data_IF_169859502388
#
_entry.id   IF_169859502388
#
_cell.length_a   1.000
_cell.length_b   1.000
_cell.length_c   1.000
_cell.angle_alpha   90.00
_cell.angle_beta   90.00
_cell.angle_gamma   90.00
#
_symmetry.space_group_name_H-M   'P 1'
#
loop_
_entity.id
_entity.type
_entity.pdbx_description
1 polymer ?
#
# COMPACT_ATOMS: atom_id res chain seq x y z
N UNK A 1 -8.89 -31.03 18.62
CA UNK A 1 -8.16 -29.85 19.00
C UNK A 1 -7.35 -29.38 17.76
N UNK A 2 -7.60 -27.93 17.06
CA UNK A 2 -7.62 -26.83 16.52
C UNK A 2 -5.96 -26.91 16.70
N UNK A 3 -5.20 -27.00 16.09
CA UNK A 3 -3.71 -26.86 15.78
C UNK A 3 -3.68 -25.30 15.72
N UNK A 4 -3.80 -24.26 16.25
CA UNK A 4 -3.73 -22.63 15.97
C UNK A 4 -2.23 -22.50 15.45
N UNK A 5 -1.45 -22.91 14.05
CA UNK A 5 -0.29 -22.13 13.58
C UNK A 5 -0.38 -21.40 13.18
N UNK A 6 -0.05 -20.32 14.29
CA UNK A 6 -0.14 -18.52 14.29
C UNK A 6 1.74 -18.60 13.87
N UNK A 7 1.64 -18.72 12.03
CA UNK A 7 2.66 -17.61 11.64
C UNK A 7 2.60 -16.31 11.73
N UNK A 8 2.95 -16.05 13.06
CA UNK A 8 2.60 -14.42 13.50
C UNK A 8 3.69 -13.39 12.87
N UNK A 9 4.47 -13.69 12.14
CA UNK A 9 5.75 -13.03 11.69
C UNK A 9 6.38 -13.40 10.72
N UNK A 10 6.33 -13.49 9.43
CA UNK A 10 7.98 -13.68 9.00
C UNK A 10 8.67 -12.03 8.64
N UNK A 11 9.27 -12.53 9.64
CA UNK A 11 10.19 -11.34 9.89
C UNK A 11 11.51 -11.49 8.69
N UNK A 12 11.22 -10.48 7.66
CA UNK A 12 12.17 -11.10 6.45
C UNK A 12 13.65 -11.07 6.75
N UNK A 13 13.93 -10.69 7.51
CA UNK A 13 15.85 -10.65 8.17
C UNK A 13 16.37 -11.96 8.52
N UNK A 14 15.80 -13.09 9.29
CA UNK A 14 16.57 -14.43 9.77
C UNK A 14 15.91 -15.01 9.17
N UNK A 15 14.99 -15.04 8.67
CA UNK A 15 14.29 -16.26 7.75
C UNK A 15 14.87 -16.08 6.17
N UNK A 16 15.22 -15.49 5.90
CA UNK A 16 16.15 -14.95 4.26
C UNK A 16 17.29 -15.05 4.60
N UNK A 17 18.05 -14.87 5.07
CA UNK A 17 19.75 -15.17 5.06
C UNK A 17 20.07 -16.71 4.46
N UNK A 18 18.54 -17.91 5.25
CA UNK A 18 19.31 -19.11 5.72
C UNK A 18 18.20 -19.88 4.08
N UNK A 19 17.01 -19.25 3.39
CA UNK A 19 16.34 -19.25 2.07
C UNK A 19 16.59 -18.46 1.32
N UNK A 20 17.07 -18.32 0.24
CA UNK A 20 17.17 -17.94 -0.96
C UNK A 20 15.84 -17.98 -1.44
N UNK A 21 14.87 -17.09 -1.17
CA UNK A 21 13.55 -17.15 -1.89
C UNK A 21 13.44 -16.64 -3.21
N UNK A 22 14.29 -16.36 -3.59
CA UNK A 22 14.59 -16.29 -5.16
C UNK A 22 14.63 -17.44 -5.88
N UNK A 23 15.41 -18.23 -5.22
CA UNK A 23 15.48 -19.56 -5.64
C UNK A 23 16.21 -21.07 -4.83
N UNK A 24 14.22 -20.95 -4.41
CA UNK A 24 14.05 -22.11 -2.94
C UNK A 24 14.36 -23.13 -3.78
N UNK A 25 15.52 -24.11 -3.20
CA UNK A 25 15.59 -25.46 -3.54
C UNK A 25 14.11 -25.65 -3.76
N UNK A 26 13.66 -26.83 -4.67
CA UNK A 26 12.36 -27.53 -5.10
C UNK A 26 11.51 -27.72 -4.03
N UNK A 27 12.03 -28.55 -3.14
CA UNK A 27 12.25 -29.06 -1.59
C UNK A 27 11.16 -28.16 -1.05
N UNK A 28 12.00 -26.98 -0.36
CA UNK A 28 11.84 -25.67 0.03
C UNK A 28 10.46 -25.31 -0.08
N UNK A 29 10.37 -24.87 -1.97
CA UNK A 29 9.68 -24.04 -2.16
C UNK A 29 8.14 -24.76 -1.94
N UNK A 30 8.07 -26.29 -2.04
CA UNK A 30 7.18 -26.84 -1.70
C UNK A 30 6.84 -26.99 -0.47
N UNK A 31 7.46 -27.02 0.00
CA UNK A 31 7.35 -27.30 2.07
C UNK A 31 6.49 -25.47 2.27
N UNK A 32 7.31 -24.39 1.72
CA UNK A 32 6.41 -23.17 1.65
C UNK A 32 5.29 -23.11 1.03
N UNK A 33 4.45 -23.65 0.06
CA UNK A 33 3.71 -23.65 -0.27
C UNK A 33 2.62 -24.46 0.89
N UNK A 34 2.78 -25.46 0.53
CA UNK A 34 2.45 -25.98 1.63
C UNK A 34 1.91 -25.53 3.09
N UNK A 35 2.87 -24.33 3.33
CA UNK A 35 2.52 -23.76 5.04
C UNK A 35 1.12 -22.81 3.92
N UNK A 36 1.95 -21.71 3.14
CA UNK A 36 0.89 -20.83 2.45
C UNK A 36 -0.56 -20.88 2.35
N UNK A 37 -0.50 -22.43 1.97
CA UNK A 37 -2.35 -22.65 1.69
C UNK A 37 -3.06 -22.96 3.16
N UNK A 38 -2.32 -23.39 4.04
CA UNK A 38 -2.52 -23.54 5.51
C UNK A 38 -2.79 -22.15 5.98
N UNK A 39 -1.88 -21.24 6.22
CA UNK A 39 -2.02 -19.54 6.56
C UNK A 39 -3.88 -19.16 7.07
N UNK A 40 -4.51 -18.66 7.90
CA UNK A 40 -5.35 -17.34 7.90
C UNK A 40 -4.94 -16.19 8.18
N UNK A 41 -3.52 -15.66 8.46
CA UNK A 41 -2.93 -14.23 8.47
C UNK A 41 -1.69 -14.84 7.72
N UNK A 42 -1.36 -13.93 7.06
CA UNK A 42 -0.02 -13.22 6.41
C UNK A 42 0.47 -11.92 6.40
N UNK A 43 1.46 -11.43 7.13
CA UNK A 43 1.85 -10.40 7.10
C UNK A 43 3.48 -10.44 6.10
N UNK A 44 3.68 -9.59 5.73
CA UNK A 44 4.53 -9.68 4.69
C UNK A 44 5.46 -7.87 4.67
N UNK A 45 6.45 -7.86 5.64
CA UNK A 45 6.83 -6.43 5.66
C UNK A 45 8.31 -6.03 4.78
N UNK A 46 8.26 -5.14 3.84
CA UNK A 46 9.06 -5.03 2.61
C UNK A 46 10.45 -4.34 3.40
N UNK A 47 11.22 -4.48 3.64
CA UNK A 47 12.47 -3.72 4.11
C UNK A 47 13.61 -3.53 2.98
N UNK A 48 13.69 -2.44 2.63
CA UNK A 48 15.09 -1.86 1.61
C UNK A 48 16.30 -1.87 2.70
N UNK A 49 16.83 -3.25 2.57
CA UNK A 49 18.77 -2.53 2.97
C UNK A 49 19.14 -2.88 2.13
N UNK A 50 19.84 -0.92 1.75
CA UNK A 50 21.04 -0.98 1.45
C UNK A 50 21.99 -1.50 1.58
N UNK A 51 22.44 -2.60 1.03
CA UNK A 51 23.11 -3.73 1.92
C UNK A 51 24.81 -3.07 0.85
N UNK A 52 26.33 -2.38 1.58
CA UNK A 52 27.08 -2.12 0.60
C UNK A 52 27.66 -2.98 0.04
N UNK A 53 27.56 -4.31 -0.15
CA UNK A 53 27.90 -5.03 -0.58
C UNK A 53 27.53 -6.00 -2.10
N UNK A 54 26.25 -5.94 -2.32
CA UNK A 54 25.95 -5.64 -3.93
C UNK A 54 26.18 -4.66 -4.81
N UNK A 55 25.97 -4.65 -5.60
CA UNK A 55 26.42 -4.14 -7.01
C UNK A 55 24.77 -3.62 -7.39
N UNK A 56 24.76 -2.22 -7.78
CA UNK A 56 23.65 -1.63 -7.80
C UNK A 56 23.00 -2.80 -9.06
N UNK A 57 23.08 -3.04 -9.98
CA UNK A 57 22.45 -4.38 -11.14
C UNK A 57 22.06 -5.12 -10.61
N UNK A 58 22.86 -5.77 -9.79
CA UNK A 58 21.88 -7.34 -9.13
C UNK A 58 20.92 -7.19 -7.77
N UNK A 59 20.88 -5.88 -7.12
CA UNK A 59 19.80 -5.42 -6.44
C UNK A 59 18.86 -5.40 -6.79
N UNK A 60 18.57 -4.41 -8.05
CA UNK A 60 17.70 -4.26 -8.86
C UNK A 60 16.85 -5.32 -9.34
N UNK A 61 17.48 -6.47 -10.14
CA UNK A 61 16.92 -7.43 -10.38
C UNK A 61 16.44 -8.62 -9.18
N UNK A 62 17.23 -8.59 -8.21
CA UNK A 62 16.70 -9.24 -7.43
C UNK A 62 15.19 -8.91 -6.88
N UNK A 63 15.21 -7.40 -6.47
CA UNK A 63 13.86 -6.39 -6.18
C UNK A 63 13.45 -6.63 -7.20
N UNK A 64 13.07 -6.83 -8.30
CA UNK A 64 12.55 -7.24 -9.31
C UNK A 64 11.66 -8.43 -9.53
N UNK A 65 12.74 -9.36 -9.27
CA UNK A 65 12.33 -10.99 -8.86
C UNK A 65 10.97 -10.95 -8.10
N UNK A 66 11.79 -10.69 -6.83
CA UNK A 66 10.94 -10.84 -5.65
C UNK A 66 9.51 -9.93 -5.72
N UNK A 67 9.25 -9.06 -6.55
CA UNK A 67 7.83 -8.17 -6.26
C UNK A 67 7.20 -8.72 -7.31
N UNK A 68 7.73 -9.24 -8.36
CA UNK A 68 7.30 -9.99 -9.86
C UNK A 68 6.33 -11.58 -8.66
N UNK A 69 7.41 -11.90 -8.10
CA UNK A 69 6.35 -13.22 -7.27
C UNK A 69 6.03 -13.24 -6.15
N UNK A 70 5.63 -12.15 -5.51
CA UNK A 70 4.67 -11.82 -4.01
C UNK A 70 3.40 -12.32 -4.79
N UNK A 71 2.36 -11.96 -5.59
CA UNK A 71 1.47 -12.44 -6.18
C UNK A 71 1.03 -13.68 -6.32
N UNK A 72 2.17 -14.30 -7.12
CA UNK A 72 2.29 -15.81 -7.56
C UNK A 72 2.56 -16.65 -6.29
N UNK A 73 3.66 -16.16 -6.22
CA UNK A 73 4.20 -17.51 -5.04
C UNK A 73 3.65 -17.48 -3.78
N UNK A 74 3.58 -16.43 -2.98
CA UNK A 74 3.35 -15.86 -1.83
C UNK A 74 2.25 -15.62 -1.26
N UNK A 75 1.05 -14.92 -2.22
CA UNK A 75 -0.06 -14.75 -2.32
C UNK A 75 -1.27 -15.58 -2.46
N UNK A 76 -1.10 -15.94 -4.16
CA UNK A 76 -2.09 -17.02 -4.47
C UNK A 76 -2.00 -18.20 -3.76
N UNK A 77 -1.00 -19.46 -3.07
CA UNK A 77 -1.11 -20.54 -2.01
C UNK A 77 -2.66 -20.65 -0.94
N UNK A 78 -2.76 -19.28 -0.47
CA UNK A 78 -2.92 -18.85 0.47
C UNK A 78 -4.69 -18.28 0.06
N UNK A 79 -4.95 -18.51 -0.71
CA UNK A 79 -6.48 -17.74 -1.77
C UNK A 79 -7.61 -18.07 -1.00
N UNK A 80 -7.83 -19.31 -0.38
CA UNK A 80 -9.24 -19.82 -0.03
C UNK A 80 -8.60 -20.02 2.08
N UNK A 81 -7.66 -19.86 2.32
CA UNK A 81 -7.86 -19.51 3.71
C UNK A 81 -7.23 -18.67 4.72
N UNK A 82 -6.65 -17.26 3.98
CA UNK A 82 -6.24 -16.11 4.20
C UNK A 82 -7.31 -15.72 4.97
N UNK A 83 -7.50 -15.03 5.91
CA UNK A 83 -8.50 -14.03 6.42
C UNK A 83 -7.62 -12.87 6.73
N UNK A 84 -6.69 -12.49 6.76
CA UNK A 84 -5.50 -11.42 7.25
C UNK A 84 -4.46 -11.24 6.37
N UNK A 85 -4.71 -10.30 5.40
CA UNK A 85 -3.10 -9.67 4.73
C UNK A 85 -2.83 -8.48 5.08
N UNK A 86 -1.59 -7.93 5.84
CA UNK A 86 -0.66 -7.33 5.82
C UNK A 86 0.24 -7.21 5.28
N UNK A 87 0.43 -5.85 4.37
CA UNK A 87 1.39 -5.54 3.18
C UNK A 87 2.02 -4.12 3.40
N UNK A 88 3.35 -4.25 3.42
CA UNK A 88 3.85 -3.33 4.29
C UNK A 88 5.53 -2.94 3.61
N UNK A 89 5.77 -1.53 3.64
CA UNK A 89 7.04 -1.35 3.13
C UNK A 89 7.68 -0.11 4.12
N UNK A 90 9.02 0.11 3.83
CA UNK A 90 9.74 1.42 4.75
C UNK A 90 9.86 2.39 4.37
N UNK A 91 9.46 2.67 2.57
CA UNK A 91 9.03 3.94 1.62
C UNK A 91 7.73 3.29 1.39
N UNK A 92 7.36 4.36 0.79
CA UNK A 92 6.16 4.35 -0.40
C UNK A 92 6.40 3.14 -1.54
N UNK A 93 5.40 2.53 -2.12
CA UNK A 93 5.45 1.44 -2.71
C UNK A 93 3.99 1.68 -3.64
N UNK A 94 3.83 0.24 -5.00
CA UNK A 94 2.64 0.31 -5.77
C UNK A 94 2.84 0.86 -6.67
N UNK A 95 3.21 2.27 -6.58
CA UNK A 95 3.37 2.27 -8.46
C UNK A 95 4.98 1.86 -8.87
N UNK A 96 6.00 2.33 -7.84
CA UNK A 96 6.75 1.70 -8.37
C UNK A 96 7.34 0.82 -7.59
N UNK A 97 8.44 -0.41 -7.85
CA UNK A 97 7.86 -1.13 -6.78
C UNK A 97 6.50 -1.84 -6.98
N UNK A 98 6.08 -1.98 -8.24
CA UNK A 98 4.84 -2.61 -8.66
C UNK A 98 4.05 -3.59 -7.70
N UNK A 99 3.06 -3.80 -7.26
CA UNK A 99 2.36 -4.82 -6.58
C UNK A 99 0.85 -4.73 -7.86
N UNK A 100 1.11 -5.68 -8.62
CA UNK A 100 -0.06 -6.12 -8.92
C UNK A 100 -1.15 -7.29 -8.46
N UNK A 101 -2.37 -6.80 -7.70
CA UNK A 101 -3.37 -7.98 -6.99
C UNK A 101 -4.53 -8.22 -8.06
N UNK A 102 -4.55 -7.99 -9.05
CA UNK A 102 -5.34 -8.37 -10.27
C UNK A 102 -5.30 -9.77 -10.44
N UNK A 103 -6.53 -10.21 -9.93
CA UNK A 103 -7.06 -11.95 -10.54
C UNK A 103 -5.78 -12.59 -8.96
N UNK A 104 -5.65 -12.17 -8.09
CA UNK A 104 -5.22 -12.43 -6.54
C UNK A 104 -6.74 -12.13 -6.30
N UNK A 105 -7.44 -13.42 -5.75
CA UNK A 105 -8.87 -13.19 -4.72
C UNK A 105 -9.01 -13.70 -3.75
N UNK A 106 -9.20 -13.41 -2.50
CA UNK A 106 -9.20 -14.43 -1.29
C UNK A 106 -10.36 -15.04 -0.68
N UNK A 107 -11.19 -15.67 -1.04
CA UNK A 107 -12.89 -16.26 -0.40
C UNK A 107 -12.88 -15.75 1.25
N UNK A 108 -12.04 -15.46 1.76
CA UNK A 108 -12.18 -15.27 3.22
C UNK A 108 -11.18 -14.26 3.52
N UNK A 109 -10.83 -13.72 3.03
CA UNK A 109 -10.72 -12.28 3.49
C UNK A 109 -11.13 -11.87 4.49
N UNK A 110 -10.86 -11.28 5.76
CA UNK A 110 -11.67 -10.15 6.43
C UNK A 110 -10.83 -9.01 6.90
N UNK A 111 -9.29 -9.06 6.77
CA UNK A 111 -8.76 -7.89 7.07
C UNK A 111 -7.90 -8.20 6.46
N UNK A 112 -7.27 -6.62 5.22
CA UNK A 112 -6.58 -6.06 4.92
C UNK A 112 -6.00 -4.69 5.33
N UNK A 113 -4.33 -5.02 5.25
CA UNK A 113 -3.70 -3.75 5.98
C UNK A 113 -2.68 -3.49 5.16
N UNK A 114 -2.34 -2.46 4.22
CA UNK A 114 -1.40 -1.92 3.70
C UNK A 114 -0.82 -0.33 4.22
N UNK A 115 0.44 -0.59 4.50
CA UNK A 115 1.09 0.49 5.08
C UNK A 115 2.42 1.26 4.09
N UNK A 116 2.01 2.47 3.89
CA UNK A 116 3.06 2.94 2.35
C UNK A 116 2.87 2.47 0.82
N UNK A 117 1.58 1.90 0.89
CA UNK A 117 1.28 2.00 -0.72
C UNK A 117 0.52 2.68 -1.10
N UNK A 118 0.54 2.79 -2.76
CA UNK A 118 0.55 4.49 -3.37
C UNK A 118 -0.24 3.76 -4.27
N UNK A 119 -1.26 5.01 -4.27
CA UNK A 119 -2.40 4.45 -5.54
C UNK A 119 -2.59 5.39 -6.77
N UNK A 120 -2.68 4.73 -7.73
CA UNK A 120 -2.22 5.14 -9.32
C UNK A 120 -2.95 5.38 -9.95
N UNK A 121 -4.15 3.98 -10.02
CA UNK A 121 -4.63 3.07 -11.21
C UNK A 121 -6.13 2.83 -10.54
N UNK A 122 -7.21 3.03 -10.57
CA UNK A 122 -8.72 2.32 -10.24
C UNK A 122 -8.83 0.33 -10.18
N UNK A 123 -7.83 0.36 -11.17
CA UNK A 123 -8.11 -1.02 -10.77
C UNK A 123 -6.87 -2.06 -8.85
N UNK A 124 -6.38 -1.06 -8.88
CA UNK A 124 -6.10 -1.04 -7.23
C UNK A 124 -6.98 -1.45 -6.32
N UNK A 125 -7.94 -0.08 -6.46
CA UNK A 125 -9.17 0.21 -5.47
C UNK A 125 -10.26 -1.18 -6.10
N UNK A 126 -10.29 -1.30 -7.43
CA UNK A 126 -10.74 -2.77 -7.76
C UNK A 126 -10.33 -3.99 -7.08
N UNK A 127 -9.08 -4.22 -6.63
CA UNK A 127 -8.59 -5.15 -6.04
C UNK A 127 -8.69 -5.71 -4.98
N UNK A 128 -9.10 -4.40 -4.00
CA UNK A 128 -10.09 -4.20 -2.16
C UNK A 128 -11.31 -4.55 -2.80
N UNK A 129 -12.61 -3.95 -3.72
CA UNK A 129 -13.54 -4.04 -3.66
C UNK A 129 -13.65 -5.44 -4.24
N UNK A 130 -12.71 -6.20 -5.06
CA UNK A 130 -13.56 -8.00 -5.51
C UNK A 130 -13.16 -8.43 -4.04
N UNK A 131 -12.58 -7.74 -2.57
CA UNK A 131 -13.30 -8.67 -0.73
C UNK A 131 -14.81 -8.10 -0.92
N UNK A 132 -15.42 -7.51 -1.48
CA UNK A 132 -16.37 -6.40 -0.50
C UNK A 132 -17.07 -7.31 0.37
N UNK A 133 -17.94 -8.72 0.17
CA UNK A 133 -18.52 -9.35 0.44
C UNK A 133 -18.13 -10.28 1.87
N UNK A 134 -16.60 -9.77 1.75
CA UNK A 134 -15.75 -10.44 3.15
C UNK A 134 -15.31 -10.00 3.78
N UNK A 135 -14.77 -8.43 3.39
CA UNK A 135 -13.71 -7.60 4.03
C UNK A 135 -14.66 -6.98 5.53
N UNK A 136 -13.82 -6.84 6.81
CA UNK A 136 -14.60 -6.44 8.01
C UNK A 136 -13.65 -5.64 8.26
N UNK A 137 -12.72 -5.23 8.00
CA UNK A 137 -11.10 -4.43 8.54
C UNK A 137 -10.53 -4.05 7.61
N UNK A 138 -10.56 -2.50 7.22
CA UNK A 138 -9.11 -2.27 6.43
C UNK A 138 -8.48 -1.04 6.99
N UNK A 139 -7.39 -1.57 6.91
CA UNK A 139 -6.25 -0.39 7.29
C UNK A 139 -4.96 0.23 6.57
N UNK A 140 -5.52 1.27 5.81
CA UNK A 140 -4.74 2.30 5.31
C UNK A 140 -3.77 2.91 5.71
N UNK A 141 -2.86 2.54 5.89
CA UNK A 141 -1.74 3.21 7.02
C UNK A 141 -0.33 4.22 6.06
N UNK A 142 -0.40 5.29 6.39
CA UNK A 142 0.38 6.22 5.48
C UNK A 142 0.83 5.72 3.84
N UNK A 143 -0.74 5.49 3.70
CA UNK A 143 -1.17 5.68 1.60
C UNK A 143 -1.46 6.36 1.50
N UNK A 144 -0.86 6.88 -0.05
CA UNK A 144 -0.48 8.08 -0.54
C UNK A 144 -1.39 7.70 -1.91
N UNK A 145 -2.08 8.65 -2.76
CA UNK A 145 -2.85 9.14 -3.98
C UNK A 145 -1.28 9.11 -4.44
N UNK A 146 -1.08 8.50 -6.15
CA UNK A 146 0.18 9.10 -7.03
C UNK A 146 -0.72 10.32 -7.99
N UNK A 147 -0.58 11.87 -7.34
CA UNK A 147 -1.36 12.89 -7.91
C UNK A 147 -0.49 13.10 -9.54
N UNK A 148 1.00 13.11 -9.77
CA UNK A 148 1.30 13.52 -10.74
C UNK A 148 2.84 12.47 -11.03
N UNK A 149 3.13 11.76 -12.06
CA UNK A 149 4.00 10.47 -11.68
C UNK A 149 4.86 10.82 -12.83
N UNK A 150 6.08 10.79 -12.58
CA UNK A 150 6.88 10.92 -13.86
C UNK A 150 7.26 9.43 -14.71
N UNK A 151 7.12 9.19 -16.04
CA UNK A 151 7.29 7.76 -16.49
C UNK A 151 9.07 7.47 -15.70
N UNK A 152 8.86 6.48 -14.91
CA UNK A 152 10.28 5.90 -14.56
C UNK A 152 10.75 4.66 -16.06
N UNK A 153 12.18 4.98 -16.29
CA UNK A 153 13.03 4.44 -17.16
C UNK A 153 12.96 2.70 -16.90
N UNK A 154 12.79 2.06 -15.80
CA UNK A 154 12.22 0.84 -15.59
C UNK A 154 10.15 0.37 -15.48
N UNK A 155 9.64 0.57 -16.74
CA UNK A 155 8.77 -0.10 -17.38
C UNK A 155 7.80 -1.33 -16.64
N UNK A 156 8.67 -2.33 -16.22
CA UNK A 156 8.09 -3.41 -15.78
C UNK A 156 8.21 -3.66 -14.50
N UNK A 157 8.49 -2.79 -14.10
CA UNK A 157 8.24 -2.38 -12.48
C UNK A 157 7.65 -1.10 -12.02
N UNK A 158 6.68 -0.33 -13.20
CA UNK A 158 5.53 0.55 -13.16
C UNK A 158 4.50 0.01 -12.85
N UNK A 159 3.58 0.22 -12.29
CA UNK A 159 2.23 -0.19 -12.49
C UNK A 159 1.66 0.33 -13.57
N UNK A 160 1.62 1.44 -14.23
CA UNK A 160 1.02 2.42 -15.45
C UNK A 160 1.58 1.55 -16.60
N UNK A 161 0.66 1.70 -17.63
CA UNK A 161 0.92 1.20 -19.02
C UNK A 161 2.02 2.33 -19.41
N UNK A 162 2.82 2.21 -20.49
CA UNK A 162 3.72 2.82 -20.92
C UNK A 162 2.70 3.86 -21.89
N UNK A 163 1.86 3.86 -22.26
CA UNK A 163 1.36 4.82 -23.00
C UNK A 163 0.19 5.22 -22.44
N UNK A 164 -0.03 5.65 -21.26
CA UNK A 164 -0.96 6.44 -19.90
C UNK A 164 -0.14 7.49 -19.92
N UNK A 165 0.86 7.66 -19.96
CA UNK A 165 1.83 8.74 -19.89
C UNK A 165 2.06 10.11 -21.33
N UNK A 166 1.75 11.01 -20.56
CA UNK A 166 2.00 12.25 -21.98
C UNK A 166 2.96 13.30 -21.24
N UNK A 167 3.20 13.77 -22.64
CA UNK A 167 4.82 14.85 -22.58
C UNK A 167 4.21 16.25 -22.71
N UNK A 168 4.07 16.53 -21.33
CA UNK A 168 3.78 18.10 -21.20
C UNK A 168 4.99 19.19 -21.76
N UNK A 169 3.81 20.17 -22.31
CA UNK A 169 5.13 21.19 -23.09
C UNK A 169 6.26 21.99 -21.76
N UNK A 170 7.41 21.67 -22.48
CA UNK A 170 8.37 22.33 -21.15
C UNK A 170 9.06 21.72 -20.26
N UNK A 171 8.89 20.29 -20.27
CA UNK A 171 8.99 19.22 -19.87
C UNK A 171 10.65 18.14 -20.14
N UNK A 172 11.30 18.94 -21.10
CA UNK A 172 12.26 18.22 -21.54
C UNK A 172 12.08 17.39 -22.19
N UNK A 173 11.05 17.12 -22.67
CA UNK A 173 11.10 15.45 -22.89
C UNK A 173 10.13 14.44 -22.28
N UNK A 174 10.46 14.68 -20.90
CA UNK A 174 9.76 13.83 -19.60
C UNK A 174 8.39 13.76 -20.00
N UNK A 175 7.90 12.57 -19.61
CA UNK A 175 6.62 12.29 -19.91
C UNK A 175 5.84 11.67 -18.37
N UNK A 176 4.65 11.81 -18.18
CA UNK A 176 3.70 12.01 -17.21
C UNK A 176 2.19 11.66 -17.03
N UNK A 177 1.91 11.06 -15.87
CA UNK A 177 0.64 10.18 -15.72
C UNK A 177 0.25 11.24 -14.69
N UNK A 178 -1.22 11.50 -14.31
CA UNK A 178 -1.74 11.77 -13.25
C UNK A 178 -3.05 11.19 -13.22
N UNK A 179 -3.39 10.73 -12.02
CA UNK A 179 -4.63 9.90 -11.32
C UNK A 179 -5.59 11.04 -11.11
N UNK A 180 -7.20 10.97 -11.33
CA UNK A 180 -7.56 11.65 -11.20
C UNK A 180 -8.69 11.78 -9.92
N UNK A 181 -8.74 10.71 -9.11
CA UNK A 181 -9.44 10.13 -8.03
C UNK A 181 -8.49 10.72 -7.06
N UNK A 182 -9.05 11.18 -5.70
CA UNK A 182 -8.96 11.53 -4.47
C UNK A 182 -9.19 10.83 -3.71
N UNK A 183 -9.08 11.00 -2.32
CA UNK A 183 -9.13 10.28 -1.33
C UNK A 183 -10.72 10.72 -0.94
N UNK A 184 -11.30 11.43 -1.12
CA UNK A 184 -12.65 11.47 -1.55
C UNK A 184 -13.26 10.64 -1.92
N UNK A 185 -13.14 10.17 -3.03
CA UNK A 185 -13.57 9.41 -4.27
C UNK A 185 -13.43 7.74 -3.44
N UNK A 186 -12.20 7.57 -2.81
CA UNK A 186 -12.11 6.14 -1.97
C UNK A 186 -12.71 5.95 -1.11
N UNK A 187 -12.84 7.18 0.08
CA UNK A 187 -13.56 7.41 1.50
C UNK A 187 -15.24 6.88 0.74
N UNK A 188 -15.60 7.71 0.06
CA UNK A 188 -17.19 7.53 -0.67
C UNK A 188 -17.19 5.99 -0.83
N UNK A 189 -16.72 5.33 -1.54
CA UNK A 189 -16.60 3.89 -2.46
C UNK A 189 -16.68 3.11 -1.11
N UNK A 190 -15.91 2.93 -0.58
CA UNK A 190 -15.34 2.15 0.92
C UNK A 190 -16.80 1.93 1.60
N UNK A 191 -17.31 3.23 2.04
CA UNK A 191 -19.22 2.99 2.77
C UNK A 191 -20.02 1.86 1.74
N UNK A 192 -19.40 1.61 0.28
CA UNK A 192 -20.00 0.52 -0.15
C UNK A 192 -19.85 -1.07 0.31
N UNK A 193 -18.44 -1.30 0.94
CA UNK A 193 -18.05 -1.97 1.86
C UNK A 193 -18.85 -2.98 3.02
N UNK A 194 -20.17 -3.64 2.32
CA UNK A 194 -21.46 -4.03 3.62
C UNK A 194 -20.79 -4.65 4.26
N UNK A 195 -19.46 -4.99 4.71
CA UNK A 195 -19.29 -5.87 5.91
C UNK A 195 -18.41 -5.34 6.46
N UNK A 196 -17.91 -3.90 6.25
CA UNK A 196 -16.78 -2.79 6.81
C UNK A 196 -17.15 -2.34 8.53
N UNK A 197 -16.50 -2.95 9.36
CA UNK A 197 -16.76 -2.56 11.16
C UNK A 197 -15.79 -1.96 11.75
N UNK A 198 -14.19 -2.15 11.02
CA UNK A 198 -13.30 -1.28 10.83
C UNK A 198 -12.72 -0.89 9.98
N UNK A 199 -11.89 0.71 10.35
CA UNK A 199 -11.89 1.55 9.02
C UNK A 199 -10.41 2.49 9.80
N UNK A 200 -9.24 2.37 9.44
CA UNK A 200 -8.47 3.28 9.66
C UNK A 200 -7.50 3.66 8.22
N UNK A 201 -7.36 4.86 8.50
CA UNK A 201 -6.44 5.77 7.30
C UNK A 201 -5.79 7.01 8.57
N UNK A 202 -4.71 7.55 8.12
CA UNK A 202 -3.71 7.96 8.73
C UNK A 202 -2.22 7.41 8.38
N UNK A 203 -1.65 8.74 9.21
CA UNK A 203 0.13 8.86 9.22
C UNK A 203 0.49 8.25 10.44
N UNK A 204 1.85 7.67 10.05
CA UNK A 204 2.68 6.54 10.79
C UNK A 204 3.92 7.60 11.65
N UNK A 205 3.95 8.02 12.80
CA UNK A 205 5.24 9.14 13.38
C UNK A 205 6.40 8.41 13.26
N UNK A 206 6.33 6.96 13.50
CA UNK A 206 7.45 5.90 13.93
C UNK A 206 7.26 4.75 13.41
N UNK A 207 7.83 4.45 12.38
CA UNK A 207 7.96 2.58 12.13
C UNK A 207 8.67 2.15 13.20
N UNK A 208 7.33 1.27 14.14
CA UNK A 208 7.89 0.93 15.47
C UNK A 208 8.15 -0.86 15.16
N UNK A 209 9.32 -1.62 16.22
CA UNK A 209 9.14 -2.84 15.91
C UNK A 209 7.51 -3.73 15.65
N UNK A 210 8.10 -4.72 15.06
CA UNK A 210 6.96 -5.58 14.43
C UNK A 210 5.93 -5.50 15.50
N UNK A 211 5.88 -5.80 16.78
CA UNK A 211 5.11 -6.18 17.67
C UNK A 211 4.02 -5.26 17.79
N UNK A 212 4.48 -3.71 18.17
CA UNK A 212 3.51 -3.12 18.79
C UNK A 212 2.30 -2.49 18.01
N UNK A 213 2.75 -2.26 16.72
CA UNK A 213 1.91 -1.81 15.34
C UNK A 213 2.31 -0.52 15.52
N UNK A 214 1.90 0.37 14.40
CA UNK A 214 1.97 1.55 14.30
C UNK A 214 0.91 2.28 15.08
N UNK A 215 1.70 3.67 16.30
CA UNK A 215 0.75 4.72 16.71
C UNK A 215 0.51 5.92 15.22
N UNK A 216 -0.76 5.44 15.08
CA UNK A 216 -1.15 5.70 13.93
C UNK A 216 -1.79 7.00 14.50
N UNK A 217 -1.90 8.45 13.82
CA UNK A 217 -2.45 9.61 13.81
C UNK A 217 -3.21 9.20 12.61
N UNK A 218 -4.75 9.82 12.83
CA UNK A 218 -5.43 9.23 12.21
C UNK A 218 -6.36 10.31 11.74
N UNK A 219 -5.94 11.09 10.85
CA UNK A 219 -6.04 12.47 9.73
C UNK A 219 -5.57 12.33 8.50
N UNK A 220 -6.20 13.10 7.55
CA UNK A 220 -5.37 13.82 6.14
C UNK A 220 -3.97 14.33 6.34
N UNK A 221 -2.88 14.20 6.21
CA UNK A 221 -1.39 14.22 5.82
C UNK A 221 -0.46 14.86 4.46
N UNK A 222 0.08 15.47 4.68
CA UNK A 222 1.46 15.95 3.27
C UNK A 222 1.08 14.86 3.01
N UNK A 223 1.52 13.61 2.88
CA UNK A 223 1.72 12.14 2.21
C UNK A 223 0.95 11.60 1.46
N UNK A 224 -0.59 12.35 1.96
CA UNK A 224 -1.37 11.68 1.40
C UNK A 224 -1.48 12.43 0.08
N UNK A 225 -1.30 12.67 -0.63
CA UNK A 225 -0.91 12.85 -2.50
C UNK A 225 0.06 12.74 -2.12
N UNK A 226 1.37 11.69 -3.15
CA UNK A 226 2.89 11.79 -3.62
C UNK A 226 3.34 12.53 -4.96
N UNK A 227 4.48 12.73 -5.33
CA UNK A 227 4.50 12.85 -6.45
C UNK A 227 5.77 11.38 -7.21
N UNK A 228 5.63 11.18 -7.94
CA UNK A 228 6.80 10.20 -8.19
C UNK A 228 7.57 10.76 -9.43
N UNK A 229 9.11 11.04 -8.74
CA UNK A 229 10.16 11.66 -10.26
C UNK A 229 11.36 10.72 -9.90
N UNK A 230 12.27 11.39 -10.69
CA UNK A 230 13.44 10.84 -10.85
C UNK A 230 14.27 10.95 -9.92
N UNK A 231 14.20 11.09 -8.58
CA UNK A 231 14.43 10.31 -6.90
C UNK A 231 13.76 9.46 -6.41
N UNK A 232 12.41 8.83 -6.83
CA UNK A 232 11.41 8.09 -6.39
C UNK A 232 10.45 9.03 -6.10
N UNK A 233 9.93 8.43 -5.30
CA UNK A 233 8.41 9.66 -4.21
C UNK A 233 9.11 10.53 -3.50
N UNK A 234 8.48 11.70 -3.97
CA UNK A 234 8.43 12.97 -3.17
C UNK A 234 7.06 13.60 -2.67
N UNK A 235 6.83 13.80 -1.28
CA UNK A 235 5.72 14.36 -0.89
C UNK A 235 5.62 16.04 -2.06
N UNK A 236 4.11 16.42 -1.96
CA UNK A 236 3.77 17.62 -2.59
C UNK A 236 4.75 18.66 -2.16
N UNK A 237 5.38 19.96 -2.79
CA UNK A 237 5.93 21.08 -2.26
C UNK A 237 5.09 21.71 -1.23
N UNK A 238 5.96 21.45 0.12
CA UNK A 238 5.07 22.26 0.99
C UNK A 238 4.50 23.67 0.76
N UNK A 239 3.06 23.73 1.45
CA UNK A 239 2.66 24.87 1.12
C UNK A 239 3.58 26.25 2.20
N UNK A 240 5.00 26.90 1.12
CA UNK A 240 5.18 28.07 1.62
C UNK A 240 4.27 29.24 1.39
N UNK A 241 4.15 29.99 2.60
CA UNK A 241 2.79 31.39 2.56
C UNK A 241 4.12 32.04 2.40
N UNK A 242 4.69 32.28 1.30
CA UNK A 242 5.60 33.93 1.18
C UNK A 242 5.69 33.95 -0.23
N UNK A 243 5.52 33.87 -1.28
CA UNK A 243 5.78 34.89 -2.57
C UNK A 243 4.18 34.36 -3.76
N UNK A 244 3.04 35.07 -3.22
CA UNK A 244 2.47 36.16 -4.08
C UNK A 244 1.66 35.62 -5.22
N UNK A 245 2.50 34.26 -5.74
CA UNK A 245 1.92 33.56 -7.16
C UNK A 245 2.11 32.07 -6.70
N UNK A 246 1.43 31.13 -5.97
CA UNK A 246 1.31 29.67 -5.86
C UNK A 246 0.26 28.58 -5.94
N UNK A 247 0.71 28.11 -6.52
CA UNK A 247 -0.79 26.95 -6.98
C UNK A 247 -1.94 26.44 -5.77
N UNK A 248 -2.96 27.19 -5.73
CA UNK A 248 -4.18 26.59 -4.89
C UNK A 248 -4.81 25.32 -4.26
N UNK A 249 -4.43 24.31 -5.39
CA UNK A 249 -4.59 22.97 -5.73
C UNK A 249 -4.91 22.34 -4.06
N UNK A 250 -4.11 22.51 -2.39
CA UNK A 250 -4.04 21.42 -2.11
C UNK A 250 -4.85 21.79 -0.99
N UNK A 251 -5.70 23.36 -0.28
CA UNK A 251 -6.14 23.18 0.95
C UNK A 251 -7.47 23.06 0.66
N UNK A 252 -8.12 23.31 -0.78
CA UNK A 252 -9.35 22.98 -0.79
C UNK A 252 -10.13 21.31 -0.45
N UNK A 253 -9.44 20.87 -1.29
CA UNK A 253 -9.35 19.17 -1.40
C UNK A 253 -9.43 18.23 -0.43
N UNK A 254 -8.48 18.82 0.54
CA UNK A 254 -8.02 18.23 2.27
C UNK A 254 -9.69 18.79 2.63
N UNK A 255 -10.42 19.86 2.67
CA UNK A 255 -11.32 19.90 3.35
C UNK A 255 -12.38 18.83 3.02
N UNK A 256 -12.45 18.31 1.63
CA UNK A 256 -13.22 17.61 1.45
C UNK A 256 -12.73 16.14 1.68
N UNK A 257 -11.71 15.98 1.42
CA UNK A 257 -11.74 14.68 1.69
C UNK A 257 -11.31 14.23 3.17
N UNK A 258 -11.26 15.14 4.29
CA UNK A 258 -11.47 14.78 5.39
C UNK A 258 -12.55 14.66 5.96
N UNK A 259 -13.66 15.82 5.00
CA UNK A 259 -15.16 15.21 5.33
C UNK A 259 -15.51 14.10 5.09
N UNK A 260 -15.18 13.70 3.82
CA UNK A 260 -15.89 12.32 3.37
C UNK A 260 -14.92 11.11 4.39
N UNK A 261 -13.79 11.31 5.17
CA UNK A 261 -13.49 10.80 5.62
C UNK A 261 -13.59 10.52 7.47
N UNK A 262 -14.98 11.46 7.71
CA UNK A 262 -15.66 11.77 8.57
C UNK A 262 -16.60 10.95 8.38
N UNK A 263 -17.36 11.68 6.89
CA UNK A 263 -18.43 10.30 6.82
C UNK A 263 -18.44 9.02 6.70
N UNK A 264 -17.33 8.54 6.69
CA UNK A 264 -16.51 7.01 6.30
C UNK A 264 -16.84 6.63 8.02
N UNK A 265 -16.18 7.03 8.78
CA UNK A 265 -15.79 7.01 10.05
C UNK A 265 -17.71 7.05 10.79
N UNK A 266 -18.30 8.20 10.59
CA UNK A 266 -19.39 7.89 11.31
C UNK A 266 -20.58 6.96 10.89
N UNK A 267 -20.47 6.46 9.27
CA UNK A 267 -21.52 5.39 8.90
C UNK A 267 -20.86 3.94 9.73
N UNK A 268 -19.42 3.70 9.94
CA UNK A 268 -19.47 2.76 10.58
C UNK A 268 -18.94 2.62 11.95
N UNK A 269 -19.95 4.07 12.39
CA UNK A 269 -20.23 4.20 14.67
C UNK A 269 -19.22 4.19 15.29
N UNK A 270 -18.04 5.30 13.81
CA UNK A 270 -17.24 6.38 14.96
C UNK A 270 -16.92 7.64 14.98
N UNK A 271 -17.07 7.88 16.34
CA UNK A 271 -16.50 9.49 15.98
C UNK A 271 -15.56 9.65 15.96
N UNK A 272 -14.92 10.31 15.06
CA UNK A 272 -13.86 11.16 14.56
C UNK A 272 -13.81 12.52 14.58
N UNK A 273 -13.10 13.29 15.57
CA UNK A 273 -12.71 14.85 15.94
C UNK A 273 -11.73 15.01 15.19
N UNK A 274 -11.39 16.06 14.38
CA UNK A 274 -10.29 16.61 13.74
C UNK A 274 -9.01 17.11 14.80
N UNK A 275 -7.91 16.65 14.64
CA UNK A 275 -6.69 17.65 15.66
C UNK A 275 -7.19 16.62 17.38
N UNK A 276 -7.75 15.46 17.01
CA UNK A 276 -7.29 14.67 18.27
C UNK A 276 -7.25 13.05 17.78
N UNK A 277 -5.98 12.73 18.36
CA UNK A 277 -5.51 11.73 17.64
C UNK A 277 -6.26 10.29 18.30
N UNK A 278 -7.74 10.62 18.53
CA UNK A 278 -8.45 9.28 19.18
C UNK A 278 -9.69 9.48 18.76
N UNK A 279 -10.21 8.23 18.07
CA UNK A 279 -10.91 7.39 17.89
C UNK A 279 -12.05 6.95 18.82
N UNK A 280 -13.36 7.23 19.29
CA UNK A 280 -13.83 6.94 20.36
C UNK A 280 -15.59 6.25 19.65
N UNK A 281 -15.60 5.16 20.00
CA UNK A 281 -16.85 4.06 20.21
C UNK A 281 -17.55 5.16 20.08
N UNK A 282 -19.06 5.20 19.50
CA UNK A 282 -19.98 6.39 19.70
C UNK A 282 -21.15 5.14 20.56
#
# INVERSE_FOLDING_TARGET
>A
MSKMLECRSVVMNKFMSAIDVNEPNPDVAEKIQKVLQNLRSLRLDFIYYGEKDLKPATYIAETHRFFSAVPSFWLKPAHQTLKELNLAHCHFWGYYLKLDLRGVHFSRLRILQLTKYTLVHDSQLDGIFSHRDTLAELYLEDCAIGWDIEATADKEMAYLDPNSYITRPGSGGKRYATYDKRWHDYFKSFQELRHLQRFRYGWIEKYGPFEEGPDLNLSMHIASYMLYGSLGYQELPSYCMDTGNSLKYGAEWVIEDETSLEELYAKIGYKYVVGKSQVRRG
#
